data_IF_239905183294
#
_entry.id   IF_239905183294
#
_cell.length_a   1.000
_cell.length_b   1.000
_cell.length_c   1.000
_cell.angle_alpha   90.00
_cell.angle_beta   90.00
_cell.angle_gamma   90.00
#
_symmetry.space_group_name_H-M   'P 1'
#
loop_
_entity.id
_entity.type
_entity.pdbx_description
1 polymer ?
#
# COMPACT_ATOMS: atom_id res chain seq x y z
N UNK A 1 -4.09 -21.61 2.34
CA UNK A 1 -2.66 -21.64 2.80
C UNK A 1 -1.59 -20.84 1.57
N UNK A 2 -1.68 -20.83 0.64
CA UNK A 2 -1.26 -20.67 -0.59
C UNK A 2 -0.65 -19.03 -0.58
N UNK A 3 -1.21 -18.10 -0.04
CA UNK A 3 -0.76 -16.70 0.40
C UNK A 3 0.79 -16.46 1.14
N UNK A 4 0.61 -17.56 2.00
CA UNK A 4 1.35 -17.29 3.12
C UNK A 4 2.51 -18.22 2.59
N UNK A 5 2.76 -18.40 1.91
CA UNK A 5 3.96 -19.74 0.84
C UNK A 5 4.73 -18.69 0.22
N UNK A 6 3.72 -17.88 -0.86
CA UNK A 6 3.90 -16.52 -1.88
C UNK A 6 4.83 -15.06 -1.31
N UNK A 7 3.99 -14.73 0.00
CA UNK A 7 4.13 -13.61 0.65
C UNK A 7 5.23 -13.84 1.29
N UNK A 8 6.16 -12.56 1.84
CA UNK A 8 6.94 -12.68 2.64
C UNK A 8 6.10 -12.35 4.43
N UNK A 9 6.48 -12.42 5.32
CA UNK A 9 5.82 -12.65 6.58
C UNK A 9 5.46 -11.19 6.89
N UNK A 10 5.94 -9.61 6.79
CA UNK A 10 5.47 -8.70 6.33
C UNK A 10 4.40 -8.27 5.48
N UNK A 11 4.36 -9.11 4.12
CA UNK A 11 3.49 -8.39 3.42
C UNK A 11 1.89 -9.59 3.55
N UNK A 12 2.34 -10.76 4.09
CA UNK A 12 0.90 -11.18 4.13
C UNK A 12 0.30 -10.45 5.74
N UNK A 13 0.88 -10.03 6.60
CA UNK A 13 0.64 -9.19 7.79
C UNK A 13 -0.40 -7.67 7.17
N UNK A 14 -0.09 -7.30 6.58
CA UNK A 14 -0.56 -5.91 5.97
C UNK A 14 -1.56 -6.41 5.62
N UNK A 15 -1.28 -6.90 4.11
CA UNK A 15 -2.20 -7.23 3.43
C UNK A 15 -3.25 -7.93 3.76
N UNK A 16 -3.85 -9.13 4.92
CA UNK A 16 -4.36 -9.85 5.22
C UNK A 16 -5.28 -9.74 6.58
N UNK A 17 -4.03 -8.95 7.22
CA UNK A 17 -4.57 -8.85 9.15
C UNK A 17 -4.58 -7.34 9.29
N UNK A 18 -4.61 -6.38 7.89
CA UNK A 18 -4.52 -4.72 7.98
C UNK A 18 -3.51 -4.19 8.95
N UNK A 19 -2.18 -4.81 9.03
CA UNK A 19 -1.17 -3.87 9.62
C UNK A 19 -0.58 -3.17 9.18
N UNK A 20 -0.04 -2.65 10.08
CA UNK A 20 1.09 -1.23 9.32
C UNK A 20 2.33 -1.45 9.40
N UNK A 21 3.27 -1.65 8.45
CA UNK A 21 4.97 -1.98 8.48
C UNK A 21 5.39 -0.21 9.19
N UNK A 22 6.76 -0.71 9.57
CA UNK A 22 7.34 0.58 10.44
C UNK A 22 7.56 1.63 8.88
N UNK A 23 7.38 2.86 10.21
CA UNK A 23 7.92 4.14 9.15
C UNK A 23 9.28 4.33 8.48
N UNK A 24 9.74 4.36 7.19
CA UNK A 24 10.89 4.89 6.50
C UNK A 24 11.49 3.14 6.28
N UNK A 25 10.81 2.26 7.25
CA UNK A 25 11.37 1.04 6.56
C UNK A 25 10.92 -0.17 5.39
N UNK A 26 10.17 0.50 4.52
CA UNK A 26 9.47 -0.47 3.52
C UNK A 26 10.86 0.04 2.26
N UNK A 27 10.63 -0.86 1.78
CA UNK A 27 10.69 -1.31 -0.11
C UNK A 27 10.37 -0.10 -0.66
N UNK A 28 9.57 0.66 -0.68
CA UNK A 28 9.15 2.08 -1.68
C UNK A 28 8.87 3.39 -1.09
N UNK A 29 8.97 3.65 0.39
CA UNK A 29 8.70 5.08 0.94
C UNK A 29 9.95 5.79 0.01
N UNK A 30 10.81 5.61 -0.12
CA UNK A 30 12.19 6.56 -0.59
C UNK A 30 11.66 6.32 -2.29
N UNK A 31 11.25 5.38 -2.96
CA UNK A 31 11.45 4.72 -4.42
C UNK A 31 11.08 5.88 -5.43
N UNK A 32 11.67 6.03 -6.29
CA UNK A 32 11.87 7.16 -7.39
C UNK A 32 11.43 6.81 -8.93
N UNK A 33 11.68 5.86 -9.00
CA UNK A 33 11.80 4.99 -10.15
C UNK A 33 10.21 5.01 -10.74
N UNK A 34 10.20 5.03 -12.45
CA UNK A 34 9.07 5.31 -12.97
C UNK A 34 8.32 3.90 -13.10
N UNK A 35 6.98 3.74 -12.82
CA UNK A 35 6.73 2.19 -13.01
C UNK A 35 5.04 2.65 -12.60
N UNK A 36 4.75 1.00 -12.07
CA UNK A 36 3.57 1.09 -12.23
C UNK A 36 3.06 0.32 -10.15
N UNK A 37 2.55 0.56 -9.42
CA UNK A 37 2.84 0.14 -8.15
C UNK A 37 1.67 -0.79 -8.47
N UNK A 38 1.89 -2.41 -8.08
CA UNK A 38 0.59 -3.31 -7.88
C UNK A 38 0.10 -3.99 -6.98
N UNK A 39 -0.99 -4.56 -6.57
CA UNK A 39 -1.16 -5.18 -5.64
C UNK A 39 -0.14 -7.02 -5.35
N UNK A 40 0.70 -6.99 -4.69
CA UNK A 40 1.25 -7.72 -4.19
C UNK A 40 0.35 -9.71 -4.73
N UNK A 41 -0.93 -9.39 -3.75
CA UNK A 41 -1.87 -10.52 -4.12
C UNK A 41 -2.19 -10.63 -5.26
N UNK A 42 -2.55 -9.68 -6.33
CA UNK A 42 -3.76 -9.96 -7.03
C UNK A 42 -2.80 -9.54 -8.94
N UNK A 43 -1.83 -8.77 -8.53
CA UNK A 43 -0.74 -8.74 -9.36
C UNK A 43 -1.61 -6.80 -10.30
N UNK A 44 -3.26 -6.87 -9.96
CA UNK A 44 -3.97 -5.47 -10.28
C UNK A 44 -3.32 -4.54 -9.72
N UNK A 45 -3.10 -3.02 -11.25
CA UNK A 45 -2.59 -1.89 -10.93
C UNK A 45 -3.64 -1.21 -10.26
N UNK A 46 -2.58 -0.60 -9.21
CA UNK A 46 -3.15 0.47 -8.39
C UNK A 46 -3.30 1.86 -8.07
N UNK A 47 -1.45 2.19 -8.31
CA UNK A 47 -0.54 3.81 -8.26
C UNK A 47 0.29 3.45 -9.80
N UNK A 48 0.10 5.05 -9.93
CA UNK A 48 0.93 5.40 -11.01
C UNK A 48 2.21 6.06 -9.94
N UNK A 49 3.58 5.69 -11.02
CA UNK A 49 4.80 6.37 -10.12
C UNK A 49 4.83 7.81 -10.24
N UNK A 50 4.13 8.52 -11.67
CA UNK A 50 3.78 9.65 -11.76
C UNK A 50 2.92 10.74 -10.60
N UNK A 51 2.11 9.74 -9.67
CA UNK A 51 1.17 10.72 -9.08
C UNK A 51 1.68 10.09 -7.80
N UNK A 52 3.36 9.82 -7.30
CA UNK A 52 3.50 9.55 -6.30
C UNK A 52 4.69 10.98 -5.85
N UNK A 53 4.40 10.89 -4.67
CA UNK A 53 5.16 11.83 -3.90
C UNK A 53 5.83 11.76 -2.63
N UNK A 54 6.35 12.70 -2.09
CA UNK A 54 7.31 12.40 -0.73
C UNK A 54 6.42 13.43 0.01
N UNK A 55 5.39 12.81 0.93
CA UNK A 55 4.82 13.12 2.01
C UNK A 55 5.85 13.57 3.15
N UNK A 56 6.74 13.08 2.64
CA UNK A 56 7.59 12.44 4.54
C UNK A 56 6.92 12.16 5.82
N UNK A 57 5.64 10.66 5.71
CA UNK A 57 5.08 10.43 6.27
C UNK A 57 5.79 9.47 6.69
N UNK A 58 6.56 8.79 6.05
CA UNK A 58 7.70 7.18 6.00
C UNK A 58 6.60 5.97 5.22
N UNK A 59 5.63 6.49 4.47
CA UNK A 59 5.05 5.73 3.71
C UNK A 59 4.82 6.30 1.94
N UNK A 60 4.62 5.03 1.18
CA UNK A 60 4.26 5.42 0.26
C UNK A 60 3.00 6.31 0.31
N UNK A 61 3.17 7.35 -0.48
CA UNK A 61 2.23 8.67 -0.77
C UNK A 61 1.85 8.50 -2.00
N UNK A 62 0.58 8.71 -2.37
CA UNK A 62 0.12 8.67 -3.60
C UNK A 62 -1.03 9.92 -3.37
N UNK A 63 -1.40 11.21 -5.18
CA UNK A 63 -2.53 11.64 -5.02
C UNK A 63 -3.80 11.12 -5.36
N UNK A 64 -3.56 9.70 -6.46
CA UNK A 64 -4.83 9.42 -6.65
C UNK A 64 -4.24 7.78 -7.11
N UNK A 65 -5.10 7.10 -7.35
CA UNK A 65 -5.31 5.34 -7.56
C UNK A 65 -5.00 6.01 -9.21
N UNK A 66 -4.86 4.77 -10.31
CA UNK A 66 -4.69 4.76 -11.58
C UNK A 66 -6.27 4.69 -11.94
N UNK A 67 -6.71 5.33 -12.93
CA UNK A 67 -7.83 5.60 -13.68
C UNK A 67 -8.69 4.56 -13.62
N UNK A 68 -9.92 4.64 -13.42
CA UNK A 68 -10.68 3.04 -13.68
C UNK A 68 -10.83 1.89 -13.23
N UNK A 69 -9.83 2.26 -11.77
CA UNK A 69 -9.61 1.09 -10.80
C UNK A 69 -10.96 1.50 -9.43
N UNK A 70 -11.15 0.89 -8.85
CA UNK A 70 -12.06 1.04 -7.80
C UNK A 70 -11.02 0.19 -6.48
N UNK A 71 -10.58 1.29 -5.68
CA UNK A 71 -10.30 1.19 -4.05
C UNK A 71 -11.35 1.39 -3.42
N UNK A 72 -11.18 0.07 -2.67
CA UNK A 72 -12.89 0.10 -2.24
C UNK A 72 -12.38 1.21 -0.72
N UNK A 73 -13.12 2.29 0.25
CA UNK A 73 -12.45 2.95 0.78
C UNK A 73 -13.63 2.15 2.42
N UNK A 74 -12.98 2.13 3.22
CA UNK A 74 -13.50 1.36 4.18
C UNK A 74 -13.20 2.28 5.37
N UNK A 75 -14.19 2.84 6.32
CA UNK A 75 -14.10 3.75 7.81
C UNK A 75 -13.65 2.42 8.68
N UNK A 76 -12.36 3.05 9.32
CA UNK A 76 -11.70 2.78 10.29
C UNK A 76 -11.78 3.55 11.56
N UNK A 77 -12.29 2.56 12.98
CA UNK A 77 -12.42 3.39 14.18
C UNK A 77 -11.31 3.09 15.32
N UNK A 78 -10.23 2.53 14.68
CA UNK A 78 -9.28 1.51 15.41
C UNK A 78 -8.44 2.60 16.37
N UNK A 79 -8.15 2.27 17.26
CA UNK A 79 -6.86 3.47 18.25
C UNK A 79 -7.93 4.57 18.66
N UNK A 80 -9.21 4.72 18.57
CA UNK A 80 -10.18 6.01 19.13
C UNK A 80 -9.57 7.04 17.90
N UNK A 81 -9.11 6.79 16.29
CA UNK A 81 -9.05 7.86 15.30
C UNK A 81 -10.19 7.26 14.28
N UNK A 82 -11.03 8.15 13.81
CA UNK A 82 -11.62 7.97 12.49
C UNK A 82 -10.48 8.33 11.37
N UNK A 83 -10.76 6.90 10.30
CA UNK A 83 -10.21 6.93 8.78
C UNK A 83 -10.86 6.55 7.84
N UNK A 84 -10.09 6.50 6.99
CA UNK A 84 -10.69 5.41 5.38
C UNK A 84 -9.49 5.21 4.55
#
# INVERSE_FOLDING_TARGET
MELKQKLTSTQYRVTQNSDTEPPFDNEFWNNKKHGIYVDIVSGKPLFSSLDKYDSGCGWPSFTKPIEGREILEKRDTTHGMIRT
#
